data_IF_081172104746
#
_entry.id   IF_081172104746
#
_cell.length_a   1.000
_cell.length_b   1.000
_cell.length_c   1.000
_cell.angle_alpha   90.00
_cell.angle_beta   90.00
_cell.angle_gamma   90.00
#
_symmetry.space_group_name_H-M   'P 1'
#
loop_
_entity.id
_entity.type
_entity.pdbx_description
1 polymer ?
#
# COMPACT_ATOMS: atom_id res chain seq x y z
N UNK A 1 -42.57 48.85 14.98
CA UNK A 1 -41.01 49.69 14.88
C UNK A 1 -41.15 48.70 16.44
N UNK A 2 -40.36 47.90 16.81
CA UNK A 2 -38.97 47.18 16.08
C UNK A 2 -38.88 45.71 16.37
N UNK A 3 -39.16 44.98 15.86
CA UNK A 3 -38.64 43.26 16.72
C UNK A 3 -37.18 42.88 16.20
N UNK A 4 -36.03 43.01 17.54
CA UNK A 4 -35.18 43.26 17.41
C UNK A 4 -34.53 40.98 16.97
N UNK A 5 -34.72 40.60 16.23
CA UNK A 5 -34.49 39.25 15.96
C UNK A 5 -32.73 39.44 16.56
N UNK A 6 -32.59 39.16 17.24
CA UNK A 6 -30.80 38.66 17.43
C UNK A 6 -29.95 37.57 16.28
N UNK A 7 -29.79 37.89 15.42
CA UNK A 7 -29.23 36.91 14.61
C UNK A 7 -27.96 36.01 15.11
N UNK A 8 -28.08 35.39 15.60
CA UNK A 8 -27.53 34.31 16.07
C UNK A 8 -26.49 33.34 15.26
N UNK A 9 -25.44 34.27 14.97
CA UNK A 9 -24.71 32.99 13.61
C UNK A 9 -23.54 31.84 14.71
N UNK A 10 -24.46 30.90 14.43
CA UNK A 10 -23.40 29.71 14.84
C UNK A 10 -22.51 29.32 13.67
N UNK A 11 -20.61 29.17 14.38
CA UNK A 11 -19.68 28.87 13.30
C UNK A 11 -19.77 27.50 14.01
N UNK A 12 -19.39 26.78 12.36
CA UNK A 12 -19.08 25.18 12.54
C UNK A 12 -18.38 24.77 11.69
N UNK A 13 -17.01 24.63 12.29
CA UNK A 13 -15.47 24.54 11.13
C UNK A 13 -15.39 23.04 11.07
N UNK A 14 -15.69 22.65 9.72
CA UNK A 14 -14.66 21.18 9.86
C UNK A 14 -13.69 21.27 9.10
N UNK A 15 -12.37 20.78 9.93
CA UNK A 15 -10.88 20.83 9.47
C UNK A 15 -10.78 19.13 9.74
N UNK A 16 -9.83 19.17 8.51
CA UNK A 16 -9.35 17.33 7.71
C UNK A 16 -7.67 17.58 7.89
N UNK A 17 -7.06 17.02 8.75
CA UNK A 17 -5.31 17.38 8.60
C UNK A 17 -5.10 15.89 7.51
N UNK A 18 -4.38 15.81 6.82
CA UNK A 18 -4.03 15.12 6.26
C UNK A 18 -2.35 15.16 6.13
N UNK A 19 -1.88 14.33 7.06
CA UNK A 19 -0.06 14.04 7.30
C UNK A 19 0.58 13.45 6.46
N UNK A 20 1.42 14.05 6.09
CA UNK A 20 2.62 13.10 5.61
C UNK A 20 3.45 12.95 6.08
N UNK A 21 3.37 11.37 6.43
CA UNK A 21 4.46 11.00 6.98
C UNK A 21 6.03 10.32 5.95
N UNK A 22 6.89 10.77 5.99
CA UNK A 22 8.09 10.59 5.50
C UNK A 22 9.31 10.14 6.94
N UNK A 23 9.80 9.09 6.82
CA UNK A 23 11.11 8.43 7.69
C UNK A 23 11.70 8.00 7.19
N UNK A 24 13.10 8.09 7.73
CA UNK A 24 14.28 7.22 7.23
C UNK A 24 14.58 6.10 7.87
N UNK A 25 14.77 4.86 7.17
CA UNK A 25 14.58 3.66 7.91
C UNK A 25 16.79 3.88 8.23
N UNK A 26 16.87 3.88 9.38
CA UNK A 26 18.28 3.46 9.70
C UNK A 26 18.44 2.22 9.99
N UNK A 27 19.02 1.12 8.67
CA UNK A 27 20.48 0.11 9.30
C UNK A 27 20.75 -0.32 7.86
N UNK A 28 22.26 -0.50 7.96
CA UNK A 28 22.66 -0.85 7.00
C UNK A 28 23.94 -1.78 7.34
N UNK A 29 24.47 -2.31 7.04
CA UNK A 29 24.21 -3.28 6.15
C UNK A 29 24.95 -4.81 6.26
N UNK A 30 24.04 -6.24 6.57
CA UNK A 30 24.26 -6.98 6.59
C UNK A 30 24.18 -7.29 5.04
N UNK A 31 26.14 -8.06 4.62
CA UNK A 31 25.49 -8.17 2.94
C UNK A 31 24.47 -8.23 2.30
N UNK A 32 24.09 -8.30 1.03
CA UNK A 32 23.02 -8.26 0.37
C UNK A 32 22.52 -9.62 0.31
N UNK A 33 21.55 -10.44 0.76
CA UNK A 33 21.91 -11.69 0.18
C UNK A 33 21.71 -12.33 -1.00
N UNK A 34 21.19 -11.45 -1.65
CA UNK A 34 21.34 -11.14 -3.25
C UNK A 34 22.88 -11.68 -4.03
N UNK A 35 22.74 -12.73 -4.60
CA UNK A 35 24.62 -13.10 -4.76
C UNK A 35 24.64 -12.52 -6.67
N UNK A 36 24.06 -12.52 -7.40
CA UNK A 36 23.98 -12.17 -8.58
C UNK A 36 22.65 -12.07 -9.04
N UNK A 37 22.20 -10.29 -10.12
CA UNK A 37 21.64 -9.77 -11.13
C UNK A 37 21.74 -10.22 -12.36
N UNK A 38 21.30 -10.37 -13.10
CA UNK A 38 21.44 -10.06 -14.60
C UNK A 38 20.15 -9.91 -15.36
N UNK A 39 20.27 -8.74 -16.17
CA UNK A 39 19.17 -8.40 -17.21
C UNK A 39 19.69 -8.55 -18.67
N UNK A 40 19.34 -9.25 -19.23
CA UNK A 40 19.78 -9.19 -20.39
C UNK A 40 18.25 -9.02 -21.56
N UNK A 41 18.20 -7.83 -22.42
CA UNK A 41 17.66 -7.90 -23.60
C UNK A 41 17.43 -8.61 -24.85
N UNK A 42 16.55 -9.52 -24.99
CA UNK A 42 16.48 -10.11 -26.60
C UNK A 42 15.13 -10.24 -27.06
N UNK A 43 15.25 -8.49 -27.71
CA UNK A 43 14.14 -8.70 -28.96
C UNK A 43 13.04 -8.11 -27.92
N UNK A 44 12.05 -8.41 -28.17
CA UNK A 44 11.03 -7.89 -27.60
C UNK A 44 10.61 -8.08 -26.08
N UNK A 45 11.58 -9.53 -25.17
CA UNK A 45 11.58 -9.87 -24.32
C UNK A 45 12.98 -8.96 -23.88
N UNK A 46 12.88 -9.51 -22.86
CA UNK A 46 14.06 -9.33 -21.14
C UNK A 46 14.08 -10.59 -20.31
N UNK A 47 15.41 -11.27 -20.60
CA UNK A 47 15.98 -12.22 -19.30
C UNK A 47 16.07 -12.03 -18.28
N UNK A 48 15.74 -12.13 -17.42
CA UNK A 48 16.15 -11.77 -15.78
C UNK A 48 16.65 -12.79 -15.28
N UNK A 49 17.65 -12.66 -14.36
CA UNK A 49 18.61 -14.04 -13.96
C UNK A 49 18.46 -13.70 -12.08
N UNK A 50 18.24 -14.34 -11.47
CA UNK A 50 18.67 -13.90 -9.81
C UNK A 50 19.17 -14.90 -8.98
N UNK A 51 20.21 -14.98 -8.79
CA UNK A 51 20.96 -16.13 -7.30
C UNK A 51 20.55 -14.88 -6.21
N UNK A 52 20.75 -16.08 -5.19
CA UNK A 52 20.00 -14.87 -3.77
C UNK A 52 21.01 -16.81 -2.55
N UNK A 53 21.04 -16.21 -1.45
CA UNK A 53 20.97 -16.89 -0.27
C UNK A 53 20.07 -17.14 0.27
N UNK A 54 19.33 -18.39 1.02
CA UNK A 54 18.03 -18.42 1.72
C UNK A 54 18.42 -18.66 2.74
N UNK A 55 17.30 -18.69 4.10
CA UNK A 55 17.75 -18.25 5.23
C UNK A 55 18.58 -19.23 5.94
N UNK A 56 18.83 -20.41 5.31
CA UNK A 56 19.57 -21.62 5.63
C UNK A 56 21.37 -21.44 5.07
N UNK A 57 21.31 -20.20 3.96
CA UNK A 57 22.27 -20.18 3.68
C UNK A 57 22.24 -20.77 2.10
N UNK A 58 21.54 -21.60 1.90
CA UNK A 58 21.57 -22.34 0.40
C UNK A 58 21.59 -21.22 -0.76
N UNK A 59 22.43 -21.73 -1.72
CA UNK A 59 21.97 -20.73 -3.20
C UNK A 59 20.79 -21.30 -3.73
N UNK A 60 20.17 -20.24 -3.91
CA UNK A 60 18.68 -20.13 -4.83
C UNK A 60 18.83 -19.28 -6.01
N UNK A 61 18.06 -19.63 -7.10
CA UNK A 61 18.30 -18.88 -8.35
C UNK A 61 16.89 -18.81 -9.31
N UNK A 62 16.51 -18.01 -9.71
CA UNK A 62 15.22 -17.72 -10.73
C UNK A 62 15.43 -17.06 -11.95
N UNK A 63 15.10 -17.79 -13.03
CA UNK A 63 15.31 -16.87 -14.43
C UNK A 63 13.95 -16.71 -15.46
N UNK A 64 13.66 -16.11 -15.81
CA UNK A 64 12.06 -15.61 -16.54
C UNK A 64 12.56 -15.06 -17.55
N UNK A 65 11.92 -14.80 -19.02
CA UNK A 65 12.08 -14.08 -20.51
C UNK A 65 10.53 -13.40 -19.69
N UNK A 66 10.43 -11.83 -19.97
CA UNK A 66 9.07 -10.91 -19.54
C UNK A 66 9.16 -10.47 -20.81
N UNK A 67 8.06 -9.73 -21.49
CA UNK A 67 8.05 -9.14 -22.35
C UNK A 67 8.62 -7.51 -21.86
N UNK A 68 9.07 -7.37 -22.71
CA UNK A 68 9.59 -5.66 -22.62
C UNK A 68 8.52 -4.78 -22.38
N UNK A 69 7.25 -4.82 -22.96
CA UNK A 69 6.54 -3.60 -23.34
C UNK A 69 5.58 -3.54 -22.22
N UNK A 70 5.10 -4.96 -21.86
CA UNK A 70 4.20 -4.67 -20.63
C UNK A 70 4.99 -4.62 -19.17
N UNK A 71 5.77 -5.20 -19.00
CA UNK A 71 7.14 -4.14 -17.98
C UNK A 71 7.09 -3.12 -17.94
N UNK A 72 6.99 -2.27 -19.22
CA UNK A 72 7.35 -0.87 -19.01
C UNK A 72 5.87 0.03 -18.90
N UNK A 73 5.55 -0.80 -19.66
CA UNK A 73 3.57 -0.30 -19.21
C UNK A 73 2.85 -0.21 -17.73
N UNK A 74 3.28 -1.25 -17.23
CA UNK A 74 3.25 -1.64 -15.99
C UNK A 74 3.44 -0.62 -14.60
N UNK A 75 5.29 -0.18 -15.16
CA UNK A 75 5.48 0.93 -14.92
C UNK A 75 4.78 2.57 -14.83
N UNK A 76 4.86 3.17 -15.86
CA UNK A 76 3.86 3.65 -15.92
C UNK A 76 2.27 4.45 -15.56
N UNK A 77 1.92 3.46 -14.86
CA UNK A 77 0.74 3.33 -13.83
C UNK A 77 0.67 3.76 -12.58
N UNK A 78 1.45 4.27 -12.18
CA UNK A 78 1.76 4.49 -11.25
C UNK A 78 1.80 6.00 -10.63
N UNK A 79 1.09 6.56 -9.89
CA UNK A 79 0.61 7.79 -9.27
C UNK A 79 1.21 7.91 -7.99
N UNK A 80 2.16 9.02 -8.24
CA UNK A 80 2.85 9.73 -6.76
C UNK A 80 1.27 10.34 -5.95
N UNK A 81 1.07 9.84 -4.89
CA UNK A 81 0.66 11.06 -3.87
C UNK A 81 1.05 12.06 -3.50
N UNK A 82 0.26 13.13 -4.13
CA UNK A 82 0.74 14.58 -2.96
C UNK A 82 -0.66 14.70 -2.63
N UNK A 83 -0.60 15.09 -1.30
CA UNK A 83 -1.90 15.99 -0.89
C UNK A 83 -2.39 17.14 -0.93
N UNK A 84 -1.53 18.04 -2.33
CA UNK A 84 -2.10 18.74 -3.00
C UNK A 84 -2.70 18.77 -4.16
N UNK A 85 -2.83 17.68 -4.50
CA UNK A 85 -3.66 17.96 -5.52
C UNK A 85 -5.20 16.78 -5.11
N UNK A 86 -5.28 15.76 -4.36
CA UNK A 86 -6.14 15.90 -3.68
C UNK A 86 -6.78 16.88 -3.09
N UNK A 87 -6.17 17.78 -2.23
CA UNK A 87 -6.96 19.07 -1.47
C UNK A 87 -7.51 19.87 -2.78
N UNK A 88 -6.30 20.11 -3.69
CA UNK A 88 -7.25 20.77 -5.20
C UNK A 88 -8.20 20.15 -5.85
N UNK A 89 -8.66 18.92 -5.72
CA UNK A 89 -10.02 18.42 -6.52
C UNK A 89 -11.05 18.71 -5.43
N UNK A 90 -10.84 18.21 -4.51
CA UNK A 90 -11.76 18.81 -3.43
C UNK A 90 -12.52 19.44 -3.55
N UNK A 91 -11.42 20.82 -3.02
CA UNK A 91 -11.95 22.23 -3.46
C UNK A 91 -12.61 22.11 -4.94
N UNK A 92 -12.04 21.99 -5.96
CA UNK A 92 -13.21 21.81 -7.38
C UNK A 92 -14.48 21.53 -7.15
N UNK A 93 -14.37 20.46 -6.31
CA UNK A 93 -15.64 19.47 -6.04
C UNK A 93 -17.00 19.79 -5.29
N UNK A 94 -16.31 20.75 -4.21
CA UNK A 94 -16.74 21.57 -3.25
C UNK A 94 -17.39 23.22 -4.08
N UNK A 95 -16.68 23.27 -4.75
CA UNK A 95 -16.64 24.95 -5.64
C UNK A 95 -18.12 24.39 -6.40
N UNK A 96 -18.29 23.19 -7.21
CA UNK A 96 -18.99 23.09 -7.61
C UNK A 96 -20.72 23.08 -7.47
N UNK A 97 -20.50 22.07 -6.38
CA UNK A 97 -21.67 22.00 -4.95
C UNK A 97 -22.09 23.15 -4.51
N UNK A 98 -21.14 24.31 -4.99
CA UNK A 98 -21.99 25.31 -3.55
C UNK A 98 -23.03 25.87 -4.54
N UNK A 99 -23.12 25.57 -5.93
CA UNK A 99 -24.45 25.91 -6.73
C UNK A 99 -25.73 25.27 -6.57
N UNK A 100 -25.66 24.33 -6.05
CA UNK A 100 -26.55 23.27 -5.26
C UNK A 100 -27.18 23.37 -3.80
N UNK A 101 -26.55 24.42 -3.25
CA UNK A 101 -26.89 24.39 -1.63
C UNK A 101 -28.06 25.17 -1.53
N UNK A 102 -28.47 25.03 -0.37
CA UNK A 102 -30.27 25.31 0.27
C UNK A 102 -29.86 26.72 -0.06
N UNK A 103 -31.00 27.37 -0.55
CA UNK A 103 -31.16 29.27 -0.25
C UNK A 103 -30.84 29.67 0.94
N UNK A 104 -30.46 31.03 0.83
CA UNK A 104 -29.77 32.19 2.07
C UNK A 104 -28.83 30.53 3.04
N UNK A 105 -28.07 29.64 2.42
CA UNK A 105 -26.65 29.30 3.53
C UNK A 105 -26.10 30.01 2.52
N UNK A 106 -24.71 30.24 2.86
CA UNK A 106 -23.65 30.83 2.24
C UNK A 106 -22.51 29.74 2.69
N UNK A 107 -21.66 29.62 2.06
CA UNK A 107 -20.39 29.17 1.98
C UNK A 107 -19.45 29.63 2.57
N UNK A 108 -18.00 29.77 3.05
CA UNK A 108 -16.90 30.04 3.02
C UNK A 108 -15.66 29.16 2.50
N UNK A 109 -15.08 28.41 1.67
CA UNK A 109 -14.03 27.77 1.75
C UNK A 109 -12.70 28.42 2.03
N UNK A 110 -11.85 28.05 2.33
CA UNK A 110 -10.49 28.76 2.64
C UNK A 110 -9.52 26.79 2.48
N UNK A 111 -8.17 27.24 1.57
CA UNK A 111 -7.27 26.08 1.49
C UNK A 111 -5.97 26.80 1.98
N UNK A 112 -5.30 25.73 2.28
CA UNK A 112 -3.74 26.14 2.78
C UNK A 112 -3.37 25.20 2.34
N UNK A 113 -3.57 25.01 0.98
CA UNK A 113 -2.52 24.31 -0.26
C UNK A 113 -2.49 22.28 0.09
N UNK A 114 -2.30 21.78 1.80
CA UNK A 114 -2.73 20.57 1.71
C UNK A 114 -3.84 20.35 2.79
N UNK A 115 -4.86 21.25 3.36
CA UNK A 115 -6.18 20.90 3.67
C UNK A 115 -7.13 21.89 3.10
N UNK A 116 -8.18 21.40 3.40
CA UNK A 116 -9.20 22.49 2.97
C UNK A 116 -10.15 22.91 4.42
N UNK A 117 -10.83 24.06 4.40
CA UNK A 117 -11.88 24.50 5.54
C UNK A 117 -12.93 24.85 5.03
N UNK A 118 -14.18 24.13 5.53
CA UNK A 118 -15.54 24.95 4.70
C UNK A 118 -16.28 25.61 5.95
N UNK A 119 -17.12 26.46 6.10
CA UNK A 119 -17.66 27.39 6.96
C UNK A 119 -18.93 27.63 5.97
N UNK A 120 -20.08 26.73 6.56
CA UNK A 120 -21.17 27.33 6.66
C UNK A 120 -22.00 28.15 7.25
N UNK A 121 -22.68 28.90 6.86
CA UNK A 121 -23.33 30.12 7.34
C UNK A 121 -24.97 29.76 6.85
N UNK A 122 -26.22 30.48 7.76
CA UNK A 122 -27.02 30.36 7.31
C UNK A 122 -28.30 31.41 8.06
N UNK A 123 -29.25 31.77 8.50
CA UNK A 123 -30.10 32.11 9.01
C UNK A 123 -31.01 30.72 9.57
N UNK A 124 -31.36 29.85 9.20
CA UNK A 124 -32.37 28.94 8.94
C UNK A 124 -31.17 27.53 9.71
N UNK A 125 -31.35 27.08 11.02
CA UNK A 125 -30.30 25.41 11.29
C UNK A 125 -30.61 24.58 10.09
N UNK A 126 -31.63 24.07 10.06
CA UNK A 126 -31.97 22.95 9.17
C UNK A 126 -31.24 22.94 7.86
N UNK A 127 -31.58 23.98 7.06
CA UNK A 127 -30.65 24.56 5.67
C UNK A 127 -29.47 24.25 6.28
N UNK A 128 -28.77 24.95 7.17
CA UNK A 128 -27.15 24.93 7.46
C UNK A 128 -26.82 23.09 7.72
N UNK A 129 -27.72 22.26 8.46
CA UNK A 129 -27.83 21.13 8.47
C UNK A 129 -27.66 20.47 7.13
N UNK A 130 -28.92 20.23 6.00
CA UNK A 130 -29.09 20.02 5.40
C UNK A 130 -27.26 20.26 4.12
N UNK A 131 -27.38 21.67 3.68
CA UNK A 131 -26.11 21.74 3.25
C UNK A 131 -24.68 21.18 3.78
N UNK A 132 -24.80 20.94 5.31
CA UNK A 132 -23.19 20.20 5.46
C UNK A 132 -23.73 18.63 5.08
N UNK A 133 -24.45 17.88 5.24
CA UNK A 133 -24.90 17.08 4.83
C UNK A 133 -24.80 16.44 3.75
N UNK A 134 -24.89 17.11 2.69
CA UNK A 134 -24.85 17.43 0.99
C UNK A 134 -23.61 17.86 0.71
N UNK A 135 -23.41 18.66 1.39
CA UNK A 135 -21.35 18.67 1.35
C UNK A 135 -20.49 17.65 1.85
N UNK A 136 -20.77 17.26 3.01
CA UNK A 136 -20.13 15.98 3.57
C UNK A 136 -19.87 14.83 2.31
N UNK A 137 -21.54 14.26 1.55
CA UNK A 137 -21.83 13.55 0.70
C UNK A 137 -20.45 13.73 -1.11
N UNK A 138 -20.79 14.69 -1.45
CA UNK A 138 -19.67 15.05 -2.48
C UNK A 138 -18.49 15.61 -1.65
N UNK A 139 -18.18 15.42 -0.61
CA UNK A 139 -16.57 15.62 -0.63
C UNK A 139 -16.45 14.03 -0.51
N UNK A 140 -16.89 13.36 0.28
CA UNK A 140 -16.66 11.54 0.85
C UNK A 140 -16.97 10.59 -0.84
N UNK A 141 -17.94 11.40 -1.96
CA UNK A 141 -17.70 10.64 -3.50
C UNK A 141 -16.87 11.19 -4.05
N UNK A 142 -16.09 12.47 -3.75
CA UNK A 142 -14.92 12.95 -4.90
C UNK A 142 -13.21 12.38 -4.01
N UNK A 143 -13.39 11.98 -2.95
CA UNK A 143 -12.65 11.72 -2.14
C UNK A 143 -12.61 10.04 -3.16
N UNK A 144 -13.22 9.70 -2.65
CA UNK A 144 -13.36 8.08 -3.65
C UNK A 144 -12.53 8.16 -4.91
N UNK A 145 -13.64 8.94 -5.62
CA UNK A 145 -13.13 8.60 -6.72
C UNK A 145 -11.97 9.54 -7.03
N UNK A 146 -11.39 10.43 -6.48
CA UNK A 146 -9.88 10.37 -6.82
C UNK A 146 -9.19 9.52 -6.78
N UNK A 147 -9.20 8.76 -5.25
CA UNK A 147 -8.51 7.59 -4.83
C UNK A 147 -8.64 6.47 -6.21
N UNK A 148 -9.53 6.02 -6.35
CA UNK A 148 -10.05 4.56 -7.31
C UNK A 148 -9.25 5.35 -8.60
N UNK A 149 -9.27 6.65 -9.25
CA UNK A 149 -8.97 7.00 -10.66
C UNK A 149 -7.75 6.47 -10.69
N UNK A 150 -6.86 6.55 -9.19
CA UNK A 150 -5.77 6.44 -8.85
C UNK A 150 -4.24 5.42 -8.47
N UNK A 151 -5.20 4.78 -7.87
CA UNK A 151 -4.85 3.12 -7.49
C UNK A 151 -4.35 3.72 -5.92
N UNK A 152 -5.01 4.56 -5.61
CA UNK A 152 -5.06 4.54 -4.58
C UNK A 152 -5.75 4.14 -2.95
N UNK A 153 -4.97 3.96 -1.96
CA UNK A 153 -6.10 3.81 -0.99
C UNK A 153 -6.02 4.13 0.32
N UNK A 154 -7.02 3.89 1.37
CA UNK A 154 -7.01 4.91 2.53
C UNK A 154 -5.91 3.69 3.46
N UNK A 155 -5.55 3.94 4.66
CA UNK A 155 -4.87 3.46 5.82
C UNK A 155 -4.99 3.98 7.06
N UNK A 156 -5.49 3.04 7.46
CA UNK A 156 -5.50 3.59 9.29
C UNK A 156 -4.59 2.30 9.59
N UNK A 157 -3.21 2.65 10.22
CA UNK A 157 -2.59 2.33 11.17
C UNK A 157 -3.18 1.41 12.70
N UNK A 158 -1.97 0.60 13.03
CA UNK A 158 -2.01 -0.10 14.55
C UNK A 158 -2.72 0.77 15.55
N UNK A 159 -2.23 2.21 15.20
CA UNK A 159 -1.89 3.59 16.20
C UNK A 159 -3.27 4.69 15.79
N UNK A 160 -4.34 3.88 14.88
CA UNK A 160 -5.32 4.72 14.42
C UNK A 160 -4.93 6.05 13.49
N UNK A 161 -4.08 6.08 13.24
CA UNK A 161 -3.49 7.42 12.18
C UNK A 161 -4.11 6.70 10.92
N UNK A 162 -4.10 7.69 10.29
CA UNK A 162 -5.16 7.65 8.92
C UNK A 162 -3.84 8.22 7.53
N UNK A 163 -3.80 7.88 6.58
CA UNK A 163 -2.85 7.87 5.58
C UNK A 163 -3.44 7.18 4.01
N UNK A 164 -2.97 7.87 2.73
CA UNK A 164 -3.25 7.79 1.73
C UNK A 164 -2.11 7.14 1.04
N UNK A 165 -2.55 5.89 0.77
CA UNK A 165 -1.26 4.78 0.11
C UNK A 165 -1.70 4.30 -0.91
N UNK A 166 -0.71 3.90 -1.86
CA UNK A 166 -0.80 3.27 -3.07
C UNK A 166 -1.74 1.71 -2.72
N UNK A 167 -2.57 1.62 -3.59
CA UNK A 167 -3.42 0.17 -3.55
C UNK A 167 -2.71 -0.97 -3.99
N UNK A 168 -1.83 -1.22 -2.98
CA UNK A 168 -0.61 -2.16 -3.12
C UNK A 168 -1.67 -3.88 -3.31
N UNK A 169 -2.94 -3.62 -3.08
CA UNK A 169 -3.49 -5.05 -3.60
C UNK A 169 -4.01 -5.07 -5.28
N UNK A 170 -4.49 -3.77 -5.79
CA UNK A 170 -4.71 -3.53 -6.96
C UNK A 170 -3.18 -3.55 -8.11
N UNK A 171 -2.18 -2.93 -7.36
CA UNK A 171 -0.81 -3.31 -7.94
C UNK A 171 -0.51 -4.86 -8.05
N UNK A 172 -0.59 -5.64 -6.67
CA UNK A 172 -0.22 -6.50 -6.92
C UNK A 172 -1.22 -7.51 -7.84
N UNK A 173 -2.35 -7.42 -7.95
CA UNK A 173 -2.95 -7.79 -9.12
C UNK A 173 -2.88 -7.68 -10.57
N UNK A 174 -2.47 -6.21 -10.76
CA UNK A 174 -2.39 -5.67 -11.97
C UNK A 174 -0.95 -6.39 -12.49
N UNK A 175 -0.43 -7.08 -11.70
CA UNK A 175 1.57 -7.52 -11.81
C UNK A 175 1.16 -8.79 -12.56
N UNK A 176 0.38 -9.66 -12.08
CA UNK A 176 -0.10 -11.33 -12.78
C UNK A 176 0.55 -11.48 -13.79
N UNK A 177 -0.57 -10.89 -14.68
CA UNK A 177 -0.10 -11.09 -16.52
C UNK A 177 1.09 -10.56 -16.66
N UNK A 178 2.07 -9.69 -16.47
CA UNK A 178 3.54 -9.38 -16.51
C UNK A 178 4.48 -9.90 -15.99
N UNK A 179 4.26 -10.53 -15.15
CA UNK A 179 5.06 -11.71 -14.44
C UNK A 179 4.86 -12.95 -14.59
N UNK A 180 3.68 -13.01 -15.42
CA UNK A 180 3.34 -14.72 -16.01
C UNK A 180 4.26 -15.32 -15.69
N UNK A 181 5.91 -15.17 -16.44
CA UNK A 181 6.99 -15.77 -16.78
C UNK A 181 7.75 -16.15 -15.62
N UNK A 182 7.65 -15.74 -14.59
CA UNK A 182 8.47 -15.32 -13.68
C UNK A 182 7.84 -16.40 -12.35
N UNK A 183 6.14 -15.95 -12.09
CA UNK A 183 5.35 -16.87 -11.49
C UNK A 183 5.42 -18.17 -12.08
N UNK A 184 5.34 -18.75 -13.30
CA UNK A 184 5.78 -19.93 -13.42
C UNK A 184 6.83 -20.96 -13.77
N UNK A 185 7.98 -19.89 -13.13
CA UNK A 185 9.41 -20.31 -13.48
C UNK A 185 9.13 -20.62 -10.99
N UNK A 186 8.64 -20.28 -10.50
CA UNK A 186 8.57 -20.02 -9.07
C UNK A 186 7.77 -21.33 -8.85
N UNK A 187 6.50 -21.57 -9.54
CA UNK A 187 5.32 -22.65 -9.64
C UNK A 187 6.33 -24.07 -9.57
N UNK A 188 7.26 -24.10 -11.11
CA UNK A 188 7.90 -25.01 -11.48
C UNK A 188 9.15 -25.59 -10.46
N UNK A 189 9.42 -24.85 -9.93
CA UNK A 189 10.42 -24.89 -8.63
C UNK A 189 10.02 -25.46 -7.29
N UNK A 190 8.33 -24.91 -6.48
CA UNK A 190 7.97 -25.24 -5.40
C UNK A 190 6.88 -26.09 -5.42
N UNK A 191 6.09 -26.28 -6.45
CA UNK A 191 4.93 -27.04 -6.81
C UNK A 191 4.86 -28.55 -5.60
N UNK A 192 5.91 -28.47 -5.87
CA UNK A 192 6.27 -30.24 -5.17
C UNK A 192 6.37 -29.82 -3.78
N UNK A 193 6.70 -28.48 -3.30
CA UNK A 193 7.36 -28.36 -1.86
C UNK A 193 6.02 -28.45 -0.69
N UNK A 194 6.16 -28.34 0.55
CA UNK A 194 5.54 -28.03 1.21
C UNK A 194 5.01 -26.70 1.25
N UNK A 195 3.45 -26.34 1.32
CA UNK A 195 3.41 -24.66 1.52
C UNK A 195 4.18 -23.74 1.72
N UNK A 196 4.33 -24.42 2.89
CA UNK A 196 5.04 -23.14 3.99
C UNK A 196 6.92 -22.97 3.22
N UNK A 197 7.33 -23.87 2.87
CA UNK A 197 8.40 -24.03 2.34
C UNK A 197 8.51 -22.96 1.18
N UNK A 198 7.33 -23.91 0.74
CA UNK A 198 7.22 -23.21 -1.27
C UNK A 198 7.27 -21.15 -1.13
N UNK A 199 6.12 -20.96 -0.09
CA UNK A 199 6.00 -19.38 0.65
C UNK A 199 7.30 -18.61 1.33
N UNK A 200 8.63 -19.82 1.92
CA UNK A 200 9.51 -19.57 1.94
C UNK A 200 10.52 -18.95 1.01
N UNK A 201 10.64 -19.71 -0.19
CA UNK A 201 11.51 -19.84 -1.48
C UNK A 201 10.94 -17.99 -2.18
N UNK A 202 9.92 -18.27 -1.95
CA UNK A 202 9.39 -16.83 -2.62
C UNK A 202 9.08 -15.39 -1.94
N UNK A 203 9.46 -15.76 -0.60
CA UNK A 203 9.77 -14.30 0.46
C UNK A 203 11.00 -14.23 0.27
N UNK A 204 12.26 -15.28 0.44
CA UNK A 204 13.47 -15.25 0.62
C UNK A 204 13.69 -14.52 -0.78
N UNK A 205 13.60 -14.64 -1.91
CA UNK A 205 13.79 -14.15 -2.91
C UNK A 205 13.31 -12.51 -2.86
N UNK A 206 12.05 -12.29 -2.77
CA UNK A 206 11.73 -10.75 -2.45
C UNK A 206 12.69 -9.74 -1.57
N UNK A 207 12.73 -10.31 -0.43
CA UNK A 207 13.78 -10.11 0.74
C UNK A 207 15.01 -9.95 0.20
N UNK A 208 15.34 -10.49 -0.91
CA UNK A 208 16.76 -10.59 -1.52
C UNK A 208 16.86 -9.61 -2.33
N UNK A 209 16.10 -9.26 -2.84
CA UNK A 209 15.92 -8.01 -3.91
C UNK A 209 16.28 -6.29 -2.92
N UNK A 210 17.62 -5.96 -3.73
CA UNK A 210 17.89 -4.66 -2.66
C UNK A 210 17.12 -3.69 -1.86
N UNK A 211 17.19 -3.45 -1.02
CA UNK A 211 16.28 -2.18 -0.10
C UNK A 211 16.59 -1.30 -0.63
N UNK A 212 15.93 -0.43 -1.28
CA UNK A 212 16.06 1.49 -1.50
C UNK A 212 14.69 1.95 -0.76
N UNK A 213 14.70 2.95 0.23
CA UNK A 213 13.74 3.98 0.83
C UNK A 213 13.08 4.94 -0.35
N UNK A 214 13.70 4.37 -1.60
CA UNK A 214 12.80 5.59 -3.14
C UNK A 214 12.49 6.84 -2.87
N UNK A 215 13.72 7.65 -2.20
CA UNK A 215 12.84 9.21 -1.81
C UNK A 215 13.35 9.66 -3.16
N UNK A 216 12.54 10.70 -3.48
CA UNK A 216 12.61 12.16 -4.74
C UNK A 216 12.59 12.19 -6.01
N UNK A 217 12.75 10.70 -6.44
CA UNK A 217 12.56 10.98 -7.92
C UNK A 217 11.70 9.30 -8.66
N UNK A 218 10.99 8.70 -7.73
CA UNK A 218 10.21 7.86 -7.82
C UNK A 218 8.76 7.92 -7.34
N UNK A 219 8.85 9.18 -6.26
CA UNK A 219 7.62 9.30 -5.57
C UNK A 219 7.37 8.17 -4.65
N UNK A 220 8.25 7.38 -3.92
CA UNK A 220 7.76 6.52 -2.82
C UNK A 220 6.93 5.21 -2.79
N UNK A 221 6.95 4.37 -4.15
CA UNK A 221 6.96 2.96 -4.61
C UNK A 221 6.61 2.86 -5.91
N UNK A 222 7.46 1.56 -6.29
CA UNK A 222 7.24 0.56 -6.83
C UNK A 222 6.39 -0.43 -7.09
N UNK A 223 5.57 -0.73 -8.40
CA UNK A 223 4.95 -1.59 -8.90
C UNK A 223 5.86 -2.72 -8.81
N UNK A 224 5.36 -4.02 -8.96
CA UNK A 224 6.04 -5.08 -9.00
C UNK A 224 6.88 -5.84 -9.48
N UNK A 225 6.02 -4.74 -11.30
CA UNK A 225 6.95 -5.15 -12.65
C UNK A 225 8.00 -4.10 -12.49
N UNK A 226 8.05 -3.12 -11.98
CA UNK A 226 9.32 -2.25 -11.87
C UNK A 226 10.11 -2.46 -10.95
N UNK A 227 9.82 -3.25 -9.57
CA UNK A 227 10.61 -3.99 -8.63
C UNK A 227 11.83 -4.92 -9.18
N UNK A 228 11.46 -5.64 -10.12
CA UNK A 228 11.97 -6.94 -11.26
C UNK A 228 12.62 -6.00 -11.84
N UNK A 229 12.50 -4.99 -12.67
CA UNK A 229 13.19 -4.34 -13.67
C UNK A 229 14.09 -3.37 -13.21
N UNK A 230 14.47 -3.18 -12.09
CA UNK A 230 14.89 -2.13 -11.78
C UNK A 230 16.04 -2.87 -10.19
N UNK A 231 15.26 -3.91 -9.78
CA UNK A 231 16.10 -4.85 -8.88
C UNK A 231 16.06 -3.87 -7.39
N UNK A 232 15.30 -3.33 -7.67
CA UNK A 232 15.26 -2.47 -6.14
C UNK A 232 13.81 -2.19 -5.45
N UNK A 233 13.65 -2.11 -4.23
CA UNK A 233 12.20 -1.42 -3.74
C UNK A 233 12.31 -1.27 -2.21
N UNK A 234 11.44 -0.84 -1.98
CA UNK A 234 11.22 -0.20 -0.08
C UNK A 234 9.93 -1.68 0.63
N UNK A 235 9.43 -1.66 1.66
CA UNK A 235 8.84 -2.73 2.08
C UNK A 235 7.65 -2.41 1.56
N UNK A 236 6.79 -1.22 0.91
CA UNK A 236 5.35 -1.77 0.35
C UNK A 236 5.75 -2.40 -0.76
N UNK A 237 6.71 -1.72 -1.51
CA UNK A 237 6.93 -2.30 -3.25
C UNK A 237 6.88 -3.82 -3.43
N UNK A 238 8.30 -4.10 -2.33
CA UNK A 238 7.96 -5.68 -1.85
C UNK A 238 7.24 -6.74 -1.64
N UNK A 239 6.44 -5.75 -0.71
CA UNK A 239 5.16 -6.46 -0.19
C UNK A 239 4.11 -6.61 -1.33
N UNK A 240 4.53 -5.86 -1.93
CA UNK A 240 2.89 -6.15 -3.48
C UNK A 240 3.43 -7.13 -4.30
N UNK A 241 5.07 -6.74 -4.25
CA UNK A 241 5.79 -8.22 -5.51
C UNK A 241 5.45 -9.84 -5.01
N UNK A 242 5.97 -10.00 -3.39
CA UNK A 242 5.53 -10.65 -2.56
C UNK A 242 3.64 -11.08 -3.26
N UNK A 243 3.11 -10.65 -2.65
CA UNK A 243 1.46 -10.93 -3.38
C UNK A 243 1.23 -11.36 -4.35
N UNK A 244 1.61 -10.18 -5.78
CA UNK A 244 1.92 -11.29 -6.90
C UNK A 244 2.05 -12.20 -6.83
N UNK A 245 3.38 -12.59 -6.71
CA UNK A 245 4.28 -13.83 -6.87
C UNK A 245 3.31 -15.15 -6.19
N UNK A 246 3.34 -14.77 -4.87
CA UNK A 246 2.27 -15.46 -3.92
C UNK A 246 0.78 -16.02 -4.46
N UNK A 247 0.13 -14.76 -5.24
CA UNK A 247 -1.01 -15.26 -5.87
C UNK A 247 -1.28 -15.83 -6.75
N UNK A 248 -0.14 -15.48 -7.53
CA UNK A 248 0.18 -16.86 -9.08
C UNK A 248 0.60 -17.83 -9.03
N UNK A 249 1.15 -18.55 -7.74
CA UNK A 249 1.65 -19.36 -7.42
C UNK A 249 0.44 -20.38 -6.35
N UNK A 250 0.05 -19.90 -5.93
CA UNK A 250 -0.85 -20.24 -4.97
C UNK A 250 -2.02 -19.46 -4.57
N UNK A 251 -3.28 -19.31 -5.69
CA UNK A 251 -4.58 -18.20 -5.91
C UNK A 251 -5.31 -18.86 -4.49
N UNK A 252 -5.40 -19.89 -4.24
CA UNK A 252 -6.20 -19.78 -2.96
C UNK A 252 -5.87 -20.09 -1.22
N UNK A 253 -4.13 -19.31 -1.31
CA UNK A 253 -3.58 -19.70 0.12
C UNK A 253 -4.35 -18.00 0.96
N UNK A 254 -4.87 -18.23 2.30
CA UNK A 254 -5.21 -16.89 2.60
C UNK A 254 -4.23 -16.75 3.15
N UNK A 255 -3.84 -15.46 2.49
CA UNK A 255 -2.58 -14.03 3.32
C UNK A 255 -3.44 -12.72 3.28
N UNK A 256 -2.22 -11.97 4.31
CA UNK A 256 -2.83 -10.55 4.54
C UNK A 256 -1.34 -10.37 4.61
N UNK A 257 -2.04 -8.69 4.19
CA UNK A 257 -0.71 -7.69 3.95
C UNK A 257 -1.06 -6.72 5.41
N UNK A 258 0.27 -6.72 6.37
CA UNK A 258 0.42 -6.44 8.05
C UNK A 258 1.27 -4.91 7.99
N UNK A 259 0.32 -4.00 7.85
CA UNK A 259 0.70 -2.60 8.62
C UNK A 259 1.15 -2.23 9.59
N UNK A 260 2.36 -2.15 9.77
CA UNK A 260 2.75 -1.47 11.21
C UNK A 260 3.32 -0.47 10.89
N UNK A 261 3.60 0.26 11.91
CA UNK A 261 4.10 2.27 12.04
C UNK A 261 4.90 2.15 10.64
N UNK A 262 6.08 1.90 10.80
CA UNK A 262 7.02 2.05 9.55
C UNK A 262 7.64 1.14 8.88
N UNK A 263 6.82 0.11 8.88
CA UNK A 263 6.50 -1.12 8.31
C UNK A 263 5.73 -2.01 7.72
N UNK A 264 5.78 -3.21 6.59
CA UNK A 264 5.02 -3.91 6.22
C UNK A 264 5.43 -5.21 6.32
N UNK A 265 5.01 -5.80 6.16
CA UNK A 265 5.00 -7.80 6.16
C UNK A 265 4.01 -8.68 5.69
N UNK A 266 3.89 -9.97 5.43
CA UNK A 266 3.10 -10.52 4.83
C UNK A 266 2.12 -11.27 6.40
N UNK A 267 1.16 -12.11 6.30
CA UNK A 267 0.91 -13.06 6.61
C UNK A 267 0.35 -13.98 5.79
N UNK A 268 0.24 -15.50 6.52
CA UNK A 268 -0.28 -16.71 6.04
C UNK A 268 -0.73 -17.35 6.93
N UNK A 269 -2.17 -17.99 6.69
CA UNK A 269 -3.01 -19.32 7.48
C UNK A 269 -2.28 -20.52 6.82
N UNK A 270 -2.36 -21.21 7.85
CA UNK A 270 -2.01 -23.34 7.68
C UNK A 270 -2.63 -23.58 8.40
N UNK A 271 -3.29 -24.88 8.11
CA UNK A 271 -4.36 -25.71 9.08
C UNK A 271 -3.67 -27.23 9.40
N UNK A 272 -1.86 -26.56 9.27
CA UNK A 272 -1.93 -27.51 9.96
C UNK A 272 -0.36 -26.81 10.80
N UNK A 273 0.37 -26.87 12.01
CA UNK A 273 1.40 -26.59 12.95
C UNK A 273 2.35 -26.29 12.12
N UNK A 274 3.00 -25.08 11.55
CA UNK A 274 4.21 -24.68 11.45
C UNK A 274 5.07 -23.84 12.54
N UNK A 275 6.23 -24.76 12.70
CA UNK A 275 7.31 -24.09 13.44
C UNK A 275 7.21 -22.59 13.09
N UNK A 276 7.03 -21.56 14.41
CA UNK A 276 7.05 -20.19 14.52
C UNK A 276 6.35 -19.63 15.46
N UNK A 277 6.13 -18.11 15.00
CA UNK A 277 5.90 -16.62 16.03
C UNK A 277 4.64 -16.55 15.10
N UNK A 278 3.29 -17.35 15.65
CA UNK A 278 2.29 -17.49 15.41
C UNK A 278 1.26 -16.19 16.47
N UNK A 279 0.91 -15.28 15.43
CA UNK A 279 -0.36 -14.27 16.03
C UNK A 279 -1.55 -14.56 15.74
N UNK A 280 -2.31 -13.88 16.22
CA UNK A 280 -3.81 -13.74 16.24
C UNK A 280 -4.37 -12.48 16.06
N UNK A 281 -5.16 -12.22 14.70
CA UNK A 281 -6.33 -11.47 14.83
C UNK A 281 -7.47 -11.65 13.83
N UNK A 282 -8.60 -10.71 14.19
CA UNK A 282 -9.84 -11.05 13.51
C UNK A 282 -10.64 -12.75 13.89
N UNK A 283 -9.74 -13.38 15.08
CA UNK A 283 -10.30 -14.53 15.49
C UNK A 283 -10.01 -15.91 14.21
N UNK A 284 -8.55 -15.47 13.83
CA UNK A 284 -7.99 -16.22 12.68
C UNK A 284 -6.09 -16.19 13.14
N UNK A 285 -5.79 -17.60 13.21
CA UNK A 285 -3.93 -17.37 13.56
C UNK A 285 -3.60 -17.19 12.41
N UNK A 286 -2.15 -16.51 12.47
CA UNK A 286 -1.48 -15.96 11.04
C UNK A 286 0.09 -15.98 11.61
N UNK A 287 0.76 -16.36 10.58
CA UNK A 287 2.20 -17.02 10.47
C UNK A 287 2.61 -15.55 10.09
N UNK A 288 3.75 -15.18 10.17
CA UNK A 288 4.65 -13.73 9.99
C UNK A 288 5.22 -14.24 8.70
N UNK A 289 5.68 -13.22 7.64
CA UNK A 289 6.17 -13.29 6.66
C UNK A 289 6.91 -12.13 6.04
N UNK A 290 8.63 -11.78 6.98
CA UNK A 290 8.70 -10.67 6.28
C UNK A 290 9.45 -10.54 4.82
N UNK A 291 8.74 -9.39 4.61
CA UNK A 291 9.12 -9.41 2.95
C UNK A 291 10.48 -8.40 2.46
N UNK A 292 10.67 -7.46 3.50
CA UNK A 292 12.01 -6.73 3.42
C UNK A 292 12.57 -6.93 4.70
N UNK A 293 14.08 -6.80 3.66
CA UNK A 293 15.11 -6.54 4.61
C UNK A 293 15.72 -5.25 5.48
N UNK A 294 16.92 -5.59 6.33
CA UNK A 294 18.02 -5.95 5.68
C UNK A 294 18.84 -7.74 5.91
N UNK A 295 17.61 -8.37 6.66
CA UNK A 295 18.29 -9.16 7.24
C UNK A 295 17.32 -10.75 6.18
N UNK A 296 17.36 -12.07 5.89
CA UNK A 296 16.50 -13.25 5.38
C UNK A 296 15.55 -13.62 6.98
N UNK A 297 14.85 -13.27 6.63
CA UNK A 297 14.13 -14.24 7.71
C UNK A 297 13.27 -15.43 7.30
N UNK A 298 13.01 -16.85 8.06
CA UNK A 298 11.70 -17.71 7.54
C UNK A 298 11.16 -17.81 7.44
N UNK A 299 10.28 -18.02 7.29
CA UNK A 299 8.32 -18.30 7.47
C UNK A 299 8.03 -18.32 8.70
N UNK A 300 7.48 -17.59 9.14
CA UNK A 300 6.88 -18.31 10.88
C UNK A 300 8.27 -16.97 11.81
N UNK A 301 9.21 -16.05 11.31
CA UNK A 301 9.94 -15.31 12.39
C UNK A 301 9.76 -13.96 11.44
N UNK A 302 9.68 -12.77 12.28
CA UNK A 302 9.81 -11.47 12.07
C UNK A 302 10.87 -10.54 12.61
N UNK A 303 11.36 -9.51 11.73
CA UNK A 303 12.25 -8.63 12.88
C UNK A 303 11.86 -8.44 14.40
N UNK A 304 12.78 -8.31 15.12
CA UNK A 304 12.16 -7.79 16.11
C UNK A 304 11.22 -6.66 16.90
N UNK A 305 11.80 -5.68 15.79
CA UNK A 305 10.84 -4.72 15.98
C UNK A 305 9.17 -4.98 15.50
N UNK A 306 9.33 -5.46 14.40
CA UNK A 306 7.83 -6.14 13.63
C UNK A 306 7.17 -6.37 14.64
N UNK A 307 7.87 -7.95 15.52
CA UNK A 307 7.36 -8.92 16.67
C UNK A 307 6.44 -7.69 18.13
N UNK A 308 7.82 -6.64 18.03
CA UNK A 308 6.79 -5.87 19.27
C UNK A 308 5.83 -5.46 18.78
N UNK A 309 5.61 -4.79 17.68
CA UNK A 309 4.63 -4.19 16.77
C UNK A 309 3.43 -5.30 17.16
N UNK A 310 3.02 -6.42 16.50
CA UNK A 310 2.77 -8.04 16.82
C UNK A 310 2.29 -7.69 17.84
N UNK A 311 3.10 -8.08 19.17
CA UNK A 311 2.75 -8.58 20.24
C UNK A 311 1.68 -7.23 21.54
N UNK A 312 2.48 -5.98 20.35
CA UNK A 312 1.23 -4.89 21.19
C UNK A 312 -0.01 -4.62 20.62
N UNK A 313 0.05 -5.40 19.50
CA UNK A 313 -1.13 -5.47 18.73
C UNK A 313 -1.53 -3.85 18.04
N UNK A 314 -0.75 -3.65 17.88
CA UNK A 314 -0.21 -2.25 17.23
C UNK A 314 0.30 -2.66 15.33
N UNK A 315 -1.15 -3.28 14.61
CA UNK A 315 -0.68 -3.31 13.46
C UNK A 315 -2.14 -3.33 12.57
N UNK A 316 -2.41 -3.06 12.02
CA UNK A 316 -3.57 -3.28 10.38
C UNK A 316 -3.53 -4.56 10.00
N UNK A 317 -4.21 -5.38 9.98
CA UNK A 317 -4.48 -6.41 9.20
C UNK A 317 -5.13 -6.25 7.95
N UNK A 318 -4.77 -6.66 6.60
CA UNK A 318 -5.91 -6.23 5.54
C UNK A 318 -5.41 -8.00 4.72
N UNK A 319 -6.70 -8.17 4.65
CA UNK A 319 -6.52 -9.90 4.14
C UNK A 319 -6.66 -9.11 2.40
N UNK A 320 -6.01 -10.54 1.67
CA UNK A 320 -5.71 -10.43 0.65
C UNK A 320 -6.86 -11.22 -0.13
N UNK A 321 -7.77 -10.84 -1.05
CA UNK A 321 -8.46 -11.72 -1.62
C UNK A 321 -7.89 -12.54 -2.55
#
# INVERSE_FOLDING_TARGET
>A
MSVHQKNLRLIMSLILLVGVISYQCQAAPKEPPQVEFNKIPQGDQTLYSYVWKDARGNQQYVKASLDTEQMMNSSRVHYQFKPRHLSAYLEQAIRRAEADLPAGVNMRLSNSGYSYAVRLTGRDNDDVAAARAQLNQVIAGAEAQYLEDRHLAKLQDGYGQHGVIPDHLFYARASLQPLAPLITAFYKQVNQLPPHIALERIINFVQAIPYDDLERLSGGYLPPPSVINENKGDCDSKAALAIALIRGVYPRRKIALVYLKEHALLAAQFNYDVQGDWFTADGNRWLPMEVAGPGIFPVGKASPQSEREIKAKAFRLVPVP
#
